data_IF_216234393568
#
_entry.id   IF_216234393568
#
_cell.length_a   1.000
_cell.length_b   1.000
_cell.length_c   1.000
_cell.angle_alpha   90.00
_cell.angle_beta   90.00
_cell.angle_gamma   90.00
#
_symmetry.space_group_name_H-M   'P 1'
#
loop_
_entity.id
_entity.type
_entity.pdbx_description
1 polymer ?
#
# COMPACT_ATOMS: atom_id res chain seq x y z
N UNK A 1 -1.93 11.95 -1.60
CA UNK A 1 -1.30 11.70 -0.48
C UNK A 1 -0.18 10.82 -1.13
N UNK A 2 1.35 10.22 -0.90
CA UNK A 2 2.14 9.70 -1.90
C UNK A 2 2.72 8.51 -0.95
N UNK A 3 3.39 7.91 -1.44
CA UNK A 3 5.07 6.91 -0.64
C UNK A 3 5.45 7.53 -0.01
N UNK A 4 5.89 8.86 0.12
CA UNK A 4 6.69 9.36 0.97
C UNK A 4 5.87 9.66 2.59
N UNK A 5 4.06 9.99 2.25
CA UNK A 5 3.44 10.37 2.94
C UNK A 5 3.21 8.81 3.96
N UNK A 6 2.78 8.10 2.89
CA UNK A 6 2.72 6.86 3.90
C UNK A 6 4.09 6.16 4.96
N UNK A 7 5.11 6.26 3.94
CA UNK A 7 6.37 6.38 4.64
C UNK A 7 6.91 6.92 6.00
N UNK A 8 6.84 8.15 5.74
CA UNK A 8 6.46 9.46 6.88
C UNK A 8 5.88 8.53 8.34
N UNK A 9 4.60 8.22 7.86
CA UNK A 9 3.58 7.90 8.56
C UNK A 9 3.93 6.93 9.71
N UNK A 10 4.37 5.69 8.79
CA UNK A 10 4.62 4.40 9.32
C UNK A 10 5.87 4.97 10.48
N UNK A 11 7.54 5.55 9.80
CA UNK A 11 8.23 5.76 10.54
C UNK A 11 8.31 6.51 11.75
N UNK A 12 7.22 7.52 11.64
CA UNK A 12 6.31 8.26 12.75
C UNK A 12 5.92 8.09 13.84
N UNK A 13 4.73 7.03 13.48
CA UNK A 13 3.43 6.51 14.45
C UNK A 13 3.50 5.04 14.65
N UNK A 14 4.26 4.25 14.03
CA UNK A 14 4.66 2.67 14.02
C UNK A 14 5.89 2.35 14.52
N UNK A 15 5.34 0.89 15.26
CA UNK A 15 7.00 0.14 15.67
C UNK A 15 7.52 -0.74 14.41
N UNK A 16 7.01 -0.44 13.19
CA UNK A 16 7.78 -0.71 11.45
C UNK A 16 8.90 -0.16 11.28
N UNK A 17 9.82 -0.44 10.63
CA UNK A 17 10.65 -0.08 9.73
C UNK A 17 10.19 -0.04 8.46
N UNK A 18 10.94 1.17 7.83
CA UNK A 18 10.59 1.47 6.42
C UNK A 18 11.79 1.54 5.72
N UNK A 19 11.92 1.28 3.98
CA UNK A 19 12.93 1.27 3.32
C UNK A 19 12.50 2.78 2.68
N UNK A 20 13.26 3.58 1.59
CA UNK A 20 13.41 4.96 1.39
C UNK A 20 12.46 5.27 0.70
N UNK A 21 11.70 4.06 -0.05
CA UNK A 21 10.52 3.98 -0.83
C UNK A 21 10.45 4.73 -2.07
N UNK A 22 10.86 4.54 -3.30
CA UNK A 22 10.81 4.72 -4.57
C UNK A 22 11.02 3.68 -5.53
N UNK A 23 9.99 2.97 -6.00
CA UNK A 23 8.67 3.25 -6.21
C UNK A 23 7.41 2.42 -5.18
N UNK A 24 8.65 1.30 -4.90
CA UNK A 24 7.90 0.70 -3.65
C UNK A 24 8.28 1.04 -2.33
N UNK A 25 7.42 0.86 -1.79
CA UNK A 25 7.73 1.01 0.08
C UNK A 25 7.73 -0.49 0.63
N UNK A 26 8.65 -0.73 1.20
CA UNK A 26 8.59 -2.06 1.69
C UNK A 26 8.74 -1.60 3.54
N UNK A 27 7.99 -2.17 4.25
CA UNK A 27 7.84 -2.11 5.66
C UNK A 27 7.86 -3.53 6.41
N UNK A 28 8.68 -3.13 7.13
CA UNK A 28 9.45 -4.55 7.70
C UNK A 28 9.02 -4.43 9.41
N UNK A 29 8.56 -5.67 10.10
CA UNK A 29 7.83 -5.33 11.14
C UNK A 29 8.23 -7.21 12.08
N UNK A 30 8.04 -7.59 13.14
CA UNK A 30 8.11 -8.81 13.38
C UNK A 30 7.15 -9.68 12.77
N UNK A 31 5.74 -9.57 12.35
CA UNK A 31 5.55 -10.31 11.36
C UNK A 31 5.08 -10.69 10.05
N UNK A 32 6.65 -10.06 9.47
CA UNK A 32 7.21 -10.46 8.05
C UNK A 32 7.64 -8.79 7.62
N UNK A 33 7.55 -9.00 5.97
CA UNK A 33 7.68 -7.63 5.41
C UNK A 33 6.13 -7.36 4.23
N UNK A 34 5.83 -6.46 3.99
CA UNK A 34 4.91 -5.47 2.71
C UNK A 34 5.37 -5.39 2.00
N UNK A 35 5.02 -5.09 0.88
CA UNK A 35 5.65 -4.46 -0.22
C UNK A 35 4.54 -3.79 -0.80
N UNK A 36 4.78 -2.17 -0.77
CA UNK A 36 3.68 -1.24 -0.78
C UNK A 36 3.87 -0.44 -2.37
N UNK A 37 2.80 0.23 -3.15
CA UNK A 37 2.60 0.72 -3.72
C UNK A 37 1.89 1.73 -3.96
N UNK A 38 2.48 3.28 -4.15
CA UNK A 38 2.03 4.20 -3.57
C UNK A 38 0.97 4.88 -4.94
N UNK A 39 0.05 4.79 -5.17
CA UNK A 39 -0.33 5.39 -6.72
C UNK A 39 -0.65 6.77 -6.69
N UNK A 40 0.20 7.61 -7.60
CA UNK A 40 0.52 8.89 -7.97
C UNK A 40 -0.98 9.19 -8.74
N UNK A 41 -0.87 10.76 -8.37
CA UNK A 41 -2.41 11.77 -9.21
C UNK A 41 -2.59 11.60 -10.84
N UNK A 42 -1.84 11.05 -11.21
CA UNK A 42 -1.91 10.49 -12.91
C UNK A 42 -2.84 8.96 -12.83
N UNK A 43 -2.68 8.41 -11.17
CA UNK A 43 -2.92 6.83 -11.15
C UNK A 43 -4.26 6.91 -10.44
N UNK A 44 -4.91 8.32 -9.89
CA UNK A 44 -5.99 9.03 -9.43
C UNK A 44 -7.21 7.63 -9.83
N UNK A 45 -7.40 6.59 -10.85
CA UNK A 45 -8.63 5.63 -10.70
C UNK A 45 -7.49 4.55 -10.74
N UNK A 46 -7.62 3.79 -9.76
CA UNK A 46 -6.83 2.25 -9.59
C UNK A 46 -7.53 1.55 -10.42
N UNK A 47 -6.97 0.83 -11.94
CA UNK A 47 -7.60 0.44 -12.60
C UNK A 47 -6.23 -1.18 -12.84
N UNK A 48 -6.68 -2.12 -13.58
CA UNK A 48 -6.08 -3.19 -13.93
C UNK A 48 -4.58 -2.39 -14.63
N UNK A 49 -4.79 -1.97 -15.05
CA UNK A 49 -3.43 -1.40 -15.65
C UNK A 49 -2.11 -1.32 -14.36
N UNK A 50 -2.73 -0.57 -13.48
CA UNK A 50 -2.37 0.27 -11.81
C UNK A 50 -1.71 -1.18 -11.36
N UNK A 51 -2.48 -2.02 -11.30
CA UNK A 51 -2.34 -3.37 -10.60
C UNK A 51 -1.12 -4.25 -11.13
N UNK A 52 -0.99 -4.31 -12.48
CA UNK A 52 -0.08 -4.63 -13.78
C UNK A 52 1.19 -4.32 -13.08
N UNK A 53 1.41 -2.67 -13.20
CA UNK A 53 2.39 -1.85 -12.99
C UNK A 53 2.80 -2.73 -11.87
N UNK A 54 2.23 -1.96 -10.77
CA UNK A 54 2.63 -2.80 -9.22
C UNK A 54 3.00 -3.94 -9.03
N UNK A 55 2.54 -4.97 -9.95
CA UNK A 55 3.13 -6.45 -9.71
C UNK A 55 4.61 -6.64 -10.59
N UNK A 56 4.04 -5.84 -11.62
CA UNK A 56 6.16 -6.18 -12.35
C UNK A 56 7.03 -5.40 -11.10
N UNK A 57 6.75 -4.46 -10.83
CA UNK A 57 7.55 -3.84 -9.65
C UNK A 57 8.10 -4.49 -8.41
N UNK A 58 7.20 -6.10 -8.11
CA UNK A 58 7.06 -6.54 -7.17
C UNK A 58 6.35 -6.42 -5.93
N UNK A 59 5.34 -5.62 -5.90
CA UNK A 59 4.30 -4.92 -5.01
C UNK A 59 3.57 -6.14 -4.89
N UNK A 60 2.91 -6.23 -3.47
CA UNK A 60 2.19 -6.87 -3.16
C UNK A 60 0.92 -6.39 -2.25
N UNK A 61 1.22 -5.14 -2.50
CA UNK A 61 0.14 -4.55 -1.62
C UNK A 61 -0.24 -3.06 -2.56
N UNK A 62 -1.49 -2.29 -3.14
CA UNK A 62 -1.97 -1.34 -3.61
C UNK A 62 -2.46 -0.51 -2.48
N UNK A 63 -2.07 0.43 -1.61
CA UNK A 63 -2.48 1.23 -1.05
C UNK A 63 -2.90 2.54 -1.49
N UNK A 64 -4.23 3.03 -1.56
CA UNK A 64 -4.26 4.38 -1.99
C UNK A 64 -4.95 5.33 -1.13
N UNK A 65 -5.10 6.89 -1.49
CA UNK A 65 -6.05 7.90 -0.69
C UNK A 65 -7.45 8.00 -1.25
N UNK A 66 -8.51 7.42 -0.52
CA UNK A 66 -9.86 7.50 -0.87
C UNK A 66 -10.21 8.80 -0.71
N UNK A 67 -9.49 9.95 -0.55
CA UNK A 67 -9.76 11.70 -0.58
C UNK A 67 -9.92 11.87 -2.34
N UNK A 68 -8.93 11.43 -3.00
CA UNK A 68 -8.87 11.66 -4.15
C UNK A 68 -8.61 10.59 -4.94
N UNK A 69 -8.82 9.42 -4.96
CA UNK A 69 -8.71 8.12 -5.67
C UNK A 69 -9.85 6.96 -5.19
N UNK A 70 -9.47 6.44 -6.24
CA UNK A 70 -10.84 5.38 -6.07
C UNK A 70 -10.10 4.03 -6.84
N UNK A 71 -10.59 3.47 -6.39
CA UNK A 71 -9.97 1.42 -7.42
C UNK A 71 -11.52 0.81 -7.80
N UNK A 72 -11.07 0.68 -9.15
CA UNK A 72 -12.59 -0.45 -9.42
C UNK A 72 -12.67 -1.64 -9.12
N UNK A 73 -13.72 -1.83 -8.98
CA UNK A 73 -14.08 -3.06 -8.93
C UNK A 73 -13.49 -4.62 -9.13
N UNK A 74 -12.94 -4.31 -11.17
CA UNK A 74 -11.99 -4.82 -11.97
C UNK A 74 -10.90 -4.97 -10.99
N UNK A 75 -10.13 -4.00 -10.75
CA UNK A 75 -8.50 -3.64 -9.94
C UNK A 75 -8.74 -4.66 -9.14
N UNK A 76 -9.98 -4.69 -7.89
CA UNK A 76 -9.87 -5.31 -6.87
C UNK A 76 -9.52 -6.82 -7.46
N UNK A 77 -10.41 -7.53 -8.27
CA UNK A 77 -10.75 -8.83 -8.73
C UNK A 77 -9.49 -8.93 -9.46
N UNK A 78 -8.98 -8.38 -10.39
CA UNK A 78 -7.47 -9.04 -10.99
C UNK A 78 -6.37 -8.69 -10.30
N UNK A 79 -6.01 -7.49 -9.06
CA UNK A 79 -5.07 -7.80 -7.66
C UNK A 79 -5.32 -9.10 -7.25
N UNK A 80 -6.06 -9.32 -6.64
CA UNK A 80 -7.25 -10.68 -5.83
C UNK A 80 -6.23 -12.09 -6.75
N UNK A 81 -6.36 -12.00 -7.94
CA UNK A 81 -6.08 -13.12 -8.95
C UNK A 81 -4.58 -13.19 -8.96
N UNK A 82 -3.85 -12.38 -9.15
CA UNK A 82 -2.63 -12.03 -9.26
C UNK A 82 -1.56 -11.88 -7.90
N UNK A 83 -1.88 -11.84 -6.66
CA UNK A 83 -1.70 -11.60 -5.35
C UNK A 83 -1.39 -10.39 -5.14
N UNK A 84 -1.94 -9.44 -6.06
CA UNK A 84 -1.51 -7.80 -5.30
C UNK A 84 -3.08 -7.45 -4.73
N UNK A 85 -2.54 -7.54 -2.89
CA UNK A 85 -4.32 -6.40 -2.45
C UNK A 85 -4.41 -5.07 -2.66
N UNK A 86 -5.36 -4.86 -2.98
CA UNK A 86 -5.99 -3.83 -3.67
C UNK A 86 -6.46 -2.73 -2.70
N UNK A 87 -5.97 -1.59 -0.98
CA UNK A 87 -6.64 -1.47 -0.27
C UNK A 87 -7.08 -0.12 -0.22
N UNK A 88 -7.92 0.90 0.09
CA UNK A 88 -7.46 2.21 1.00
C UNK A 88 -6.74 2.19 1.94
N UNK A 89 -5.77 3.49 2.14
CA UNK A 89 -5.24 3.66 3.75
C UNK A 89 -5.59 3.23 4.84
N UNK A 90 -6.96 3.18 5.02
CA UNK A 90 -7.67 2.94 6.43
C UNK A 90 -8.04 1.99 6.41
N UNK A 91 -8.15 0.95 5.62
CA UNK A 91 -7.96 -0.89 6.02
C UNK A 91 -6.41 -1.51 5.41
N UNK A 92 -5.53 -0.30 4.96
CA UNK A 92 -4.16 -0.96 4.82
C UNK A 92 -3.88 -0.78 6.32
N UNK A 93 -3.88 0.49 6.82
CA UNK A 93 -3.97 0.56 8.76
C UNK A 93 -4.16 -0.35 9.67
N UNK A 94 -5.67 -0.65 9.54
CA UNK A 94 -6.26 -1.96 10.18
C UNK A 94 -5.51 -3.30 10.08
N UNK A 95 -5.36 -3.46 8.53
CA UNK A 95 -4.20 -4.75 7.97
C UNK A 95 -3.13 -4.95 8.60
N UNK A 96 -2.28 -3.73 9.18
CA UNK A 96 -0.77 -3.74 9.90
C UNK A 96 -1.22 -3.85 11.00
N UNK A 97 -2.09 -3.22 11.46
CA UNK A 97 -2.34 -3.59 13.23
C UNK A 97 -2.44 -5.06 13.42
N UNK A 98 -3.67 -5.67 12.51
CA UNK A 98 -4.00 -7.33 12.38
C UNK A 98 -2.92 -8.18 12.49
N UNK A 99 -1.12 -7.64 11.92
CA UNK A 99 0.13 -8.04 11.41
C UNK A 99 0.71 -7.78 12.65
N UNK A 100 0.33 -6.83 13.52
CA UNK A 100 1.31 -6.74 14.84
C UNK A 100 1.95 -5.98 14.84
N UNK A 101 1.73 -4.63 13.88
CA UNK A 101 2.36 -3.44 13.59
C UNK A 101 1.67 -2.55 15.07
N UNK A 102 2.35 -2.14 16.23
CA UNK A 102 1.89 -1.59 17.07
C UNK A 102 1.87 0.28 16.15
N UNK A 103 0.96 0.72 16.67
CA UNK A 103 0.69 2.58 16.46
C UNK A 103 0.85 3.46 17.68
N UNK A 104 1.08 4.29 17.51
CA UNK A 104 0.87 5.10 18.71
C UNK A 104 -0.46 5.90 18.62
N UNK A 105 -1.01 5.68 20.01
CA UNK A 105 -2.17 6.53 20.03
C UNK A 105 -2.77 8.00 19.66
#
# INVERSE_FOLDING_TARGET
>A
MSTNWLRTKIDEESDAASDGGDPILTITFHGGEERVYCPNSSEYNVDSDVVEKARELGATIIAYSNTWSGATVEAKAYGRANGVSVMPYGQFFAYLKRKGVGFAE
#
